data_IF_388731225077
#
_entry.id   IF_388731225077
#
_cell.length_a   1.000
_cell.length_b   1.000
_cell.length_c   1.000
_cell.angle_alpha   90.00
_cell.angle_beta   90.00
_cell.angle_gamma   90.00
#
_symmetry.space_group_name_H-M   'P 1'
#
loop_
_entity.id
_entity.type
_entity.pdbx_description
1 polymer ?
#
# COMPACT_ATOMS: atom_id res chain seq x y z
N UNK A 1 -16.46 21.30 -8.25
CA UNK A 1 -15.35 22.37 -7.37
C UNK A 1 -13.75 22.25 -8.42
N UNK A 2 -13.59 21.29 -7.31
CA UNK A 2 -12.15 20.68 -7.87
C UNK A 2 -11.64 20.45 -9.54
N UNK A 3 -12.47 20.25 -10.51
CA UNK A 3 -12.78 20.29 -11.72
C UNK A 3 -12.49 21.14 -12.23
N UNK A 4 -12.49 22.49 -12.30
CA UNK A 4 -13.00 23.71 -12.47
C UNK A 4 -11.39 24.44 -12.74
N UNK A 5 -10.93 24.46 -11.28
CA UNK A 5 -9.60 24.87 -10.69
C UNK A 5 -8.41 24.39 -11.27
N UNK A 6 -8.56 22.61 -11.25
CA UNK A 6 -7.45 21.83 -11.91
C UNK A 6 -7.06 21.52 -12.99
N UNK A 7 -8.44 21.44 -13.95
CA UNK A 7 -8.67 20.61 -15.17
C UNK A 7 -8.41 21.81 -16.30
N UNK A 8 -7.60 22.32 -16.81
CA UNK A 8 -7.62 23.47 -17.63
C UNK A 8 -7.69 22.67 -19.19
N UNK A 9 -7.49 21.37 -19.01
CA UNK A 9 -7.76 20.62 -20.35
C UNK A 9 -8.78 19.83 -20.23
N UNK A 10 -9.99 20.26 -19.41
CA UNK A 10 -10.88 19.40 -18.88
C UNK A 10 -11.08 17.62 -19.08
N UNK A 11 -9.93 17.56 -18.83
CA UNK A 11 -9.73 16.06 -18.55
C UNK A 11 -10.41 14.91 -17.54
N UNK A 12 -10.34 15.60 -16.23
CA UNK A 12 -11.11 15.30 -15.17
C UNK A 12 -12.50 14.84 -15.50
N UNK A 13 -12.92 16.24 -16.12
CA UNK A 13 -14.29 16.28 -16.14
C UNK A 13 -14.79 14.94 -17.43
N UNK A 14 -13.94 14.75 -18.42
CA UNK A 14 -13.89 13.93 -19.77
C UNK A 14 -14.31 12.41 -18.76
N UNK A 15 -13.08 12.30 -18.12
CA UNK A 15 -12.92 11.27 -17.39
C UNK A 15 -14.35 10.91 -16.82
N UNK A 16 -14.55 11.52 -15.82
CA UNK A 16 -16.07 11.53 -14.90
C UNK A 16 -17.09 10.95 -15.60
N UNK A 17 -16.86 12.05 -16.49
CA UNK A 17 -18.37 11.21 -18.43
C UNK A 17 -18.00 10.46 -18.62
N UNK A 18 -16.97 9.25 -18.83
CA UNK A 18 -16.78 8.40 -19.60
C UNK A 18 -16.67 7.09 -18.31
N UNK A 19 -16.95 7.74 -17.23
CA UNK A 19 -16.90 6.57 -16.09
C UNK A 19 -18.16 5.97 -16.01
N UNK A 20 -18.29 4.35 -16.32
CA UNK A 20 -20.11 4.10 -15.68
C UNK A 20 -20.22 4.28 -14.09
N UNK A 21 -19.39 4.24 -13.26
CA UNK A 21 -19.85 4.51 -12.05
C UNK A 21 -20.45 5.92 -11.74
N UNK A 22 -21.89 5.60 -10.35
CA UNK A 22 -22.23 6.69 -10.46
C UNK A 22 -22.09 6.74 -9.12
N UNK A 23 -21.87 5.96 -8.19
CA UNK A 23 -21.25 6.61 -6.59
C UNK A 23 -20.23 5.57 -6.32
N UNK A 24 -19.58 6.16 -5.10
CA UNK A 24 -18.40 5.87 -4.39
C UNK A 24 -18.57 4.12 -4.22
N UNK A 25 -19.92 3.89 -3.78
CA UNK A 25 -20.16 2.28 -3.83
C UNK A 25 -19.86 1.46 -5.01
N UNK A 26 -20.33 2.29 -6.28
CA UNK A 26 -20.20 1.09 -7.44
C UNK A 26 -18.71 1.30 -8.33
N UNK A 27 -17.78 2.39 -7.71
CA UNK A 27 -16.50 2.59 -8.25
C UNK A 27 -15.69 1.32 -7.30
N UNK A 28 -16.00 1.13 -5.91
CA UNK A 28 -15.56 0.62 -4.75
C UNK A 28 -15.52 -1.28 -5.79
N UNK A 29 -17.18 -1.48 -6.11
CA UNK A 29 -17.44 -2.61 -6.44
C UNK A 29 -16.59 -3.08 -8.06
N UNK A 30 -16.27 -1.79 -8.33
CA UNK A 30 -15.53 -1.87 -9.87
C UNK A 30 -14.14 -2.37 -9.71
N UNK A 31 -13.19 -1.83 -8.82
CA UNK A 31 -12.16 -1.90 -7.79
C UNK A 31 -12.26 -3.53 -7.72
N UNK A 32 -13.09 -3.33 -7.16
CA UNK A 32 -13.36 -5.17 -6.49
C UNK A 32 -13.01 -6.07 -7.31
N UNK A 33 -13.94 -5.95 -8.69
CA UNK A 33 -13.99 -7.30 -9.20
C UNK A 33 -12.74 -6.96 -10.42
N UNK A 34 -12.05 -5.77 -10.61
CA UNK A 34 -10.63 -5.81 -11.67
C UNK A 34 -9.79 -6.52 -11.18
N UNK A 35 -9.60 -6.36 -9.44
CA UNK A 35 -8.36 -6.84 -8.51
C UNK A 35 -8.58 -8.24 -8.41
N UNK A 36 -9.98 -8.88 -8.47
CA UNK A 36 -9.69 -9.72 -7.91
C UNK A 36 -11.44 -10.73 -8.84
N UNK A 37 -10.99 -10.74 -9.90
CA UNK A 37 -11.75 -11.41 -11.11
C UNK A 37 -12.47 -12.82 -10.46
N UNK A 38 -13.79 -12.89 -10.57
CA UNK A 38 -14.23 -14.40 -9.47
C UNK A 38 -15.00 -14.53 -8.48
N UNK A 39 -14.49 -13.59 -7.60
CA UNK A 39 -14.90 -13.35 -6.17
C UNK A 39 -16.60 -12.38 -6.37
N UNK A 40 -17.57 -12.65 -5.72
CA UNK A 40 -19.03 -11.90 -5.85
C UNK A 40 -18.17 -10.44 -4.78
N UNK A 41 -18.56 -9.47 -5.45
CA UNK A 41 -18.19 -8.35 -4.46
C UNK A 41 -19.50 -7.63 -3.69
N UNK A 42 -18.89 -7.77 -2.09
CA UNK A 42 -19.68 -7.40 -1.11
C UNK A 42 -19.28 -5.96 -0.82
N UNK A 43 -20.24 -5.27 -0.47
CA UNK A 43 -19.66 -3.74 0.46
C UNK A 43 -18.68 -3.77 1.17
N UNK A 44 -18.62 -4.35 2.17
CA UNK A 44 -17.62 -4.76 3.08
C UNK A 44 -16.37 -5.67 2.41
N UNK A 45 -16.64 -6.37 1.83
CA UNK A 45 -14.95 -6.67 0.96
C UNK A 45 -14.71 -5.55 0.03
N UNK A 46 -15.36 -4.79 -0.62
CA UNK A 46 -15.06 -3.77 -1.39
C UNK A 46 -14.53 -2.91 -0.34
N UNK A 47 -14.93 -2.18 0.63
CA UNK A 47 -14.41 -1.11 1.25
C UNK A 47 -13.17 -1.76 2.11
N UNK A 48 -12.83 -3.12 2.61
CA UNK A 48 -12.17 -3.53 3.49
C UNK A 48 -11.04 -3.70 2.24
N UNK A 49 -10.92 -4.02 1.26
CA UNK A 49 -10.11 -3.80 0.28
C UNK A 49 -9.07 -2.87 -0.30
N UNK A 50 -10.29 -1.86 -0.04
CA UNK A 50 -9.18 -0.41 -0.32
C UNK A 50 -8.70 0.36 0.77
N UNK A 51 -9.27 -0.23 1.98
CA UNK A 51 -9.08 0.20 3.04
C UNK A 51 -7.34 -0.20 3.28
N UNK A 52 -7.29 -1.54 3.00
CA UNK A 52 -5.94 -2.30 2.97
C UNK A 52 -4.71 -1.93 2.13
N UNK A 53 -5.65 -1.31 1.19
CA UNK A 53 -4.56 -0.75 -0.37
C UNK A 53 -3.74 0.41 0.09
N UNK A 54 -4.43 1.16 0.36
CA UNK A 54 -3.67 2.70 0.64
C UNK A 54 -3.69 3.19 2.08
N UNK A 55 -5.04 2.75 3.51
CA UNK A 55 -5.26 3.39 4.21
C UNK A 55 -4.70 2.41 5.89
N UNK A 56 -4.46 1.57 5.57
CA UNK A 56 -3.81 0.44 6.22
C UNK A 56 -2.86 0.38 6.74
N UNK A 57 -2.60 0.91 8.10
CA UNK A 57 -0.26 0.85 8.21
C UNK A 57 0.18 -0.57 8.07
N UNK A 58 -1.10 -1.53 8.48
CA UNK A 58 -0.21 -2.63 8.61
C UNK A 58 0.00 -3.31 7.74
N UNK A 59 -0.62 -2.85 5.99
CA UNK A 59 -0.26 -3.00 4.97
C UNK A 59 0.10 -2.04 3.73
N UNK A 60 -0.19 -1.01 4.28
CA UNK A 60 0.71 0.32 3.48
C UNK A 60 1.64 1.10 3.77
N UNK A 61 2.83 0.87 3.78
CA UNK A 61 3.66 2.14 4.46
C UNK A 61 4.29 2.85 3.38
N UNK A 62 4.86 4.26 3.39
CA UNK A 62 5.70 4.95 2.53
C UNK A 62 6.74 4.84 2.73
N UNK A 63 6.95 4.44 4.65
CA UNK A 63 8.24 5.03 5.04
C UNK A 63 8.60 6.51 5.58
N UNK A 64 9.54 6.99 6.01
CA UNK A 64 9.74 7.82 6.38
C UNK A 64 10.83 8.93 5.26
N UNK A 65 11.60 8.13 4.63
CA UNK A 65 11.53 8.88 3.42
C UNK A 65 11.23 8.87 2.12
N UNK A 66 9.92 7.95 2.11
CA UNK A 66 9.30 8.15 1.69
C UNK A 66 8.01 9.26 1.51
N UNK A 67 7.77 9.85 2.58
CA UNK A 67 6.77 11.17 3.26
C UNK A 67 7.47 11.95 2.65
N UNK A 68 8.93 11.87 3.39
CA UNK A 68 9.77 13.19 2.87
C UNK A 68 9.59 13.63 1.59
N UNK A 69 10.23 12.27 0.66
CA UNK A 69 10.44 12.90 -1.11
C UNK A 69 8.89 13.40 -1.01
N UNK A 70 7.63 12.31 -0.44
CA UNK A 70 6.40 12.75 -1.46
C UNK A 70 5.81 14.31 -0.67
N UNK A 71 6.22 14.28 0.14
CA UNK A 71 5.79 16.43 1.10
C UNK A 71 6.78 17.20 -0.12
N UNK A 72 8.10 16.89 -0.45
CA UNK A 72 8.63 18.06 -1.16
C UNK A 72 8.46 17.91 -2.65
N UNK A 73 7.96 16.83 -2.95
CA UNK A 73 7.04 17.10 -4.75
C UNK A 73 6.23 17.89 -4.83
N UNK A 74 5.14 17.50 -3.86
CA UNK A 74 3.97 18.07 -3.75
C UNK A 74 4.16 19.89 -2.88
N UNK A 75 5.31 20.09 -2.83
CA UNK A 75 5.57 21.58 -2.39
C UNK A 75 4.89 21.68 -0.83
N UNK A 76 4.89 20.85 -0.11
CA UNK A 76 4.87 21.23 1.31
C UNK A 76 5.77 21.15 2.07
N UNK A 77 5.61 22.33 3.15
CA UNK A 77 6.81 22.78 4.24
C UNK A 77 7.37 21.46 5.10
N UNK A 78 6.35 20.58 5.41
CA UNK A 78 7.02 19.43 6.97
C UNK A 78 7.52 18.15 5.81
N UNK A 79 8.09 17.82 5.95
CA UNK A 79 9.18 16.79 6.00
C UNK A 79 8.41 15.29 6.55
N UNK A 80 7.16 15.55 7.59
CA UNK A 80 6.93 14.26 8.55
C UNK A 80 5.39 14.07 8.09
N UNK A 81 4.45 13.08 8.07
CA UNK A 81 3.05 12.96 8.34
C UNK A 81 2.94 11.71 8.55
N UNK A 82 1.71 11.06 8.13
CA UNK A 82 1.55 9.44 8.21
C UNK A 82 1.76 9.10 7.28
N UNK A 83 2.07 7.94 7.06
CA UNK A 83 2.95 6.90 6.73
C UNK A 83 2.09 6.10 5.68
N UNK A 84 0.56 6.32 5.92
CA UNK A 84 -0.43 5.94 4.59
C UNK A 84 -0.94 6.95 3.92
N UNK A 85 -1.92 6.64 2.76
CA UNK A 85 -1.87 7.66 1.93
C UNK A 85 -3.14 8.78 2.81
N UNK A 86 -3.79 9.89 2.40
CA UNK A 86 -4.61 10.42 2.78
C UNK A 86 -5.49 11.06 1.24
N UNK A 87 -6.80 11.48 1.82
CA UNK A 87 -7.16 11.90 0.37
C UNK A 87 -6.93 13.31 -0.09
N UNK A 88 -6.03 13.83 0.69
CA UNK A 88 -5.21 15.17 0.42
C UNK A 88 -4.39 14.76 -0.38
N UNK A 89 -3.28 13.72 -0.11
CA UNK A 89 -2.42 13.29 -1.03
C UNK A 89 -2.47 12.80 -2.50
N UNK A 90 -3.51 11.90 -2.22
CA UNK A 90 -4.37 11.46 -3.64
C UNK A 90 -4.72 12.46 -4.59
N UNK A 91 -5.42 13.88 -3.98
CA UNK A 91 -5.91 15.18 -4.67
C UNK A 91 -4.80 16.00 -5.12
N UNK A 92 -3.66 15.46 -4.47
CA UNK A 92 -1.92 16.64 -4.65
C UNK A 92 -1.74 15.72 -5.78
N UNK A 93 -1.45 14.79 -5.78
CA UNK A 93 -1.35 13.49 -7.21
C UNK A 93 -2.01 13.95 -8.62
N UNK A 94 -2.92 13.57 -8.57
CA UNK A 94 -4.09 14.10 -9.36
C UNK A 94 -3.72 15.72 -9.70
N UNK A 95 -3.80 16.71 -8.89
CA UNK A 95 -2.95 17.93 -9.18
C UNK A 95 -2.03 18.32 -10.01
N UNK A 96 -1.08 17.50 -9.79
CA UNK A 96 0.58 17.29 -10.63
C UNK A 96 0.46 16.50 -11.52
N UNK A 97 -0.34 15.68 -11.60
CA UNK A 97 -0.64 14.73 -13.02
C UNK A 97 -1.22 15.49 -13.89
N UNK A 98 -2.45 16.58 -13.79
CA UNK A 98 -2.90 17.61 -14.75
C UNK A 98 -2.36 18.38 -15.29
N UNK A 99 -1.46 19.11 -14.30
CA UNK A 99 -0.50 20.41 -14.29
C UNK A 99 0.68 19.38 -15.25
N UNK A 100 0.94 18.56 -15.61
CA UNK A 100 1.95 17.92 -16.02
C UNK A 100 1.82 17.99 -17.55
N UNK A 101 0.16 17.63 -17.75
CA UNK A 101 -0.63 17.11 -18.83
C UNK A 101 -0.55 18.36 -19.80
N UNK A 102 -0.70 19.95 -18.84
CA UNK A 102 -0.43 20.96 -19.72
C UNK A 102 0.56 21.47 -19.84
N UNK A 103 1.83 20.91 -19.24
CA UNK A 103 3.09 20.89 -19.83
C UNK A 103 3.66 21.82 -18.60
N UNK A 104 3.12 21.53 -17.68
CA UNK A 104 3.63 22.33 -16.11
C UNK A 104 4.40 21.32 -15.21
N UNK A 105 5.59 21.75 -15.26
CA UNK A 105 6.73 20.56 -14.31
C UNK A 105 7.05 20.03 -15.08
N UNK A 106 7.52 18.70 -14.46
CA UNK A 106 8.94 17.79 -15.04
C UNK A 106 8.45 16.34 -14.94
N UNK A 107 8.65 15.36 -15.64
CA UNK A 107 8.28 14.25 -15.51
C UNK A 107 10.06 13.74 -14.60
N UNK A 108 9.48 13.00 -13.46
CA UNK A 108 10.66 12.51 -12.85
C UNK A 108 11.06 11.14 -13.77
N UNK A 109 12.76 11.35 -13.74
CA UNK A 109 13.67 9.93 -14.07
C UNK A 109 13.26 9.01 -13.16
N UNK A 110 12.35 7.68 -12.93
CA UNK A 110 12.33 6.63 -12.29
C UNK A 110 13.76 6.53 -11.91
N UNK A 111 14.85 5.76 -12.98
CA UNK A 111 15.61 5.26 -12.83
C UNK A 111 17.06 5.72 -12.44
N UNK A 112 16.83 7.44 -12.27
CA UNK A 112 17.65 7.54 -11.40
C UNK A 112 17.99 7.67 -9.90
N UNK A 113 19.21 6.97 -9.40
CA UNK A 113 19.29 6.76 -8.18
C UNK A 113 18.71 7.96 -7.18
N UNK A 114 18.59 8.81 -7.28
CA UNK A 114 18.26 10.17 -6.62
C UNK A 114 16.78 9.78 -6.32
N UNK A 115 15.85 9.24 -7.42
CA UNK A 115 14.77 8.74 -6.56
C UNK A 115 14.48 7.06 -6.33
N UNK A 116 15.21 6.04 -7.14
CA UNK A 116 15.79 5.01 -6.47
C UNK A 116 16.27 4.46 -5.43
N UNK A 117 15.84 4.13 -4.58
CA UNK A 117 15.91 3.82 -2.90
C UNK A 117 17.57 2.27 -3.12
N UNK A 118 18.64 2.51 -2.86
CA UNK A 118 19.51 1.38 -2.84
C UNK A 118 18.89 0.77 -1.60
N UNK A 119 18.86 -0.73 -1.02
CA UNK A 119 18.23 -1.39 0.35
C UNK A 119 19.57 -2.09 -0.03
N UNK A 120 20.42 -1.68 1.72
CA UNK A 120 21.80 -2.71 1.83
C UNK A 120 21.35 -4.16 2.40
N UNK A 121 22.16 -4.69 2.61
CA UNK A 121 21.80 -6.21 3.07
C UNK A 121 21.50 -6.63 4.11
N UNK A 122 21.75 -5.60 5.16
CA UNK A 122 20.89 -5.60 6.61
C UNK A 122 19.30 -5.48 6.12
N UNK A 123 19.23 -4.14 5.62
CA UNK A 123 17.78 -4.42 5.32
C UNK A 123 17.02 -5.64 4.56
N UNK A 124 17.53 -6.01 3.60
CA UNK A 124 17.05 -7.16 2.78
C UNK A 124 16.94 -8.36 3.95
N UNK A 125 18.20 -8.66 4.65
CA UNK A 125 17.71 -9.72 5.94
C UNK A 125 17.00 -9.47 6.88
N UNK A 126 17.01 -8.03 7.49
CA UNK A 126 15.42 -8.54 8.35
C UNK A 126 14.34 -8.59 7.75
N UNK A 127 13.84 -8.18 6.63
CA UNK A 127 12.85 -8.40 5.75
C UNK A 127 12.35 -9.67 5.55
N UNK A 128 13.16 -10.30 5.49
CA UNK A 128 13.31 -11.70 5.29
C UNK A 128 13.30 -12.20 6.97
N UNK A 129 13.94 -12.44 7.99
CA UNK A 129 13.39 -12.60 9.23
C UNK A 129 11.86 -12.07 9.59
N UNK A 130 11.68 -11.36 9.18
CA UNK A 130 10.47 -10.82 9.39
C UNK A 130 9.36 -12.03 9.13
N UNK A 131 9.86 -12.21 7.41
CA UNK A 131 9.07 -13.31 6.86
C UNK A 131 8.46 -14.62 8.07
N UNK A 132 9.84 -14.96 8.39
CA UNK A 132 10.03 -16.31 9.24
C UNK A 132 9.31 -15.84 10.28
N UNK A 133 9.68 -14.78 10.96
CA UNK A 133 8.26 -14.58 12.42
C UNK A 133 7.10 -14.12 11.57
N UNK A 134 6.42 -13.95 10.76
CA UNK A 134 4.99 -13.86 10.35
C UNK A 134 4.67 -15.15 10.11
N UNK A 135 5.25 -16.57 9.87
CA UNK A 135 5.40 -17.66 9.48
C UNK A 135 4.89 -18.57 10.96
N UNK A 136 6.20 -18.22 12.10
CA UNK A 136 5.79 -18.59 13.45
C UNK A 136 4.58 -17.65 14.05
N UNK A 137 3.94 -16.81 13.44
CA UNK A 137 2.69 -16.22 14.26
C UNK A 137 1.72 -16.68 13.60
N UNK A 138 1.64 -17.24 12.20
CA UNK A 138 0.55 -17.42 11.77
C UNK A 138 0.46 -19.16 12.37
N UNK A 139 1.36 -20.03 12.60
CA UNK A 139 1.62 -21.67 13.12
C UNK A 139 0.90 -21.63 14.65
N UNK A 140 1.73 -20.29 15.73
CA UNK A 140 1.17 -20.24 16.25
C UNK A 140 -0.69 -20.27 16.81
N UNK A 141 -0.91 -19.21 16.38
CA UNK A 141 -2.43 -18.61 16.17
C UNK A 141 -3.05 -19.69 15.43
N UNK A 142 -3.16 -20.68 14.73
CA UNK A 142 -3.52 -21.86 14.02
C UNK A 142 -3.22 -22.80 15.20
N UNK A 143 -2.30 -23.17 15.87
CA UNK A 143 -2.28 -24.03 17.28
C UNK A 143 -2.96 -23.56 18.07
N UNK A 144 -3.01 -22.29 18.89
CA UNK A 144 -4.11 -21.86 19.57
C UNK A 144 -5.76 -22.18 19.41
N UNK A 145 -5.95 -22.05 18.41
CA UNK A 145 -7.47 -22.00 17.87
C UNK A 145 -7.76 -23.40 17.97
N UNK A 146 -6.38 -24.67 17.85
CA UNK A 146 -6.97 -26.19 17.58
C UNK A 146 -6.64 -26.64 19.33
N UNK A 147 -6.19 -25.67 20.33
CA UNK A 147 -6.15 -26.27 21.22
C UNK A 147 -7.18 -26.06 22.76
N UNK A 148 -8.30 -25.85 22.02
CA UNK A 148 -9.26 -26.21 22.87
C UNK A 148 -9.78 -26.73 24.19
N UNK A 149 -8.70 -27.53 23.99
CA UNK A 149 -8.60 -29.15 25.29
C UNK A 149 -7.37 -29.52 26.02
N UNK A 150 -6.35 -28.98 25.45
CA UNK A 150 -4.88 -29.54 26.24
C UNK A 150 -4.06 -28.03 26.64
N UNK A 151 -3.59 -28.11 27.52
CA UNK A 151 -2.69 -27.16 28.29
C UNK A 151 -1.54 -26.83 26.97
N UNK A 152 -1.13 -26.36 26.05
CA UNK A 152 0.08 -26.34 25.70
C UNK A 152 1.19 -25.52 25.91
N UNK A 153 2.21 -26.00 26.23
CA UNK A 153 3.56 -25.45 26.68
C UNK A 153 4.49 -24.44 25.50
N UNK A 154 4.76 -23.29 26.19
CA UNK A 154 5.95 -22.30 25.62
C UNK A 154 6.14 -23.11 24.78
N UNK A 155 7.50 -24.35 24.38
CA UNK A 155 8.48 -24.49 23.62
C UNK A 155 6.90 -25.27 22.35
N UNK A 156 6.32 -25.62 22.45
CA UNK A 156 5.45 -26.89 21.99
C UNK A 156 4.55 -25.84 20.82
N UNK A 157 4.82 -24.36 20.99
CA UNK A 157 4.25 -23.41 20.49
C UNK A 157 4.86 -22.59 19.24
N UNK A 158 6.13 -22.27 19.72
CA UNK A 158 7.08 -21.68 19.07
C UNK A 158 8.68 -22.52 18.60
N UNK A 159 8.53 -22.64 17.49
CA UNK A 159 9.87 -23.41 16.49
C UNK A 159 10.54 -22.15 15.58
N UNK A 160 11.63 -22.47 15.91
CA UNK A 160 12.80 -21.38 14.89
C UNK A 160 12.97 -22.02 13.73
N UNK A 161 12.49 -23.32 13.31
CA UNK A 161 12.78 -23.74 11.99
C UNK A 161 12.02 -22.81 10.85
N UNK A 162 11.13 -22.05 10.91
CA UNK A 162 10.18 -21.24 9.32
C UNK A 162 11.43 -19.84 9.53
N UNK A 163 11.95 -19.70 10.38
CA UNK A 163 13.17 -18.28 10.78
C UNK A 163 14.37 -19.03 9.94
N UNK A 164 14.92 -20.16 10.34
CA UNK A 164 15.63 -20.41 10.22
C UNK A 164 15.37 -20.96 8.04
N UNK A 165 14.66 -21.54 8.12
CA UNK A 165 13.91 -21.97 6.39
C UNK A 165 14.38 -20.34 5.76
N UNK A 166 13.21 -19.38 6.53
CA UNK A 166 13.68 -17.99 5.74
C UNK A 166 14.84 -17.41 5.42
N UNK A 167 15.95 -17.44 6.66
CA UNK A 167 16.82 -17.55 6.13
C UNK A 167 17.83 -17.68 5.32
N UNK A 168 17.69 -19.42 5.15
CA UNK A 168 18.79 -20.23 4.16
C UNK A 168 17.84 -19.68 3.25
N UNK A 169 16.61 -19.35 3.01
CA UNK A 169 16.34 -19.39 1.25
C UNK A 169 16.86 -17.53 0.78
N UNK A 170 17.45 -16.65 1.52
CA UNK A 170 17.68 -15.51 1.39
C UNK A 170 18.94 -15.95 1.23
N UNK A 171 20.19 -16.58 1.81
CA UNK A 171 21.69 -16.98 1.60
C UNK A 171 21.51 -17.83 0.52
N UNK A 172 20.58 -18.67 -0.26
CA UNK A 172 21.17 -19.22 -1.01
C UNK A 172 20.77 -20.93 -1.13
#
# INVERSE_FOLDING_TARGET
>A
IYTNELDQGAYISQTLRTDETVDEFAARVAIYRMMRPGEPPTEDAAQAMIQRLFYNPDTYDLSRVGRMKFNAKMGRAESTGPMVLTNEDILSVVKILVDLRNGRGEVDDIDHLGNRRVRCVGELAENQYRTGLARIEKAVKERLGQAEQEPLLQPDLIHSKPISAALKEFLG
#
